data_IF_184796270491
#
_entry.id   IF_184796270491
#
_cell.length_a   1.000
_cell.length_b   1.000
_cell.length_c   1.000
_cell.angle_alpha   90.00
_cell.angle_beta   90.00
_cell.angle_gamma   90.00
#
_symmetry.space_group_name_H-M   'P 1'
#
loop_
_entity.id
_entity.type
_entity.pdbx_description
1 polymer ?
#
# COMPACT_ATOMS: atom_id res chain seq x y z
N UNK A 1 32.27 -16.25 -5.98
CA UNK A 1 32.20 -16.57 -4.66
C UNK A 1 30.71 -16.53 -4.12
N UNK A 2 30.45 -17.60 -3.14
CA UNK A 2 29.27 -17.86 -2.20
C UNK A 2 29.76 -17.25 -0.96
N UNK A 3 28.79 -17.07 0.26
CA UNK A 3 28.95 -16.94 1.61
C UNK A 3 27.67 -17.39 2.15
N UNK A 4 27.58 -17.97 3.31
CA UNK A 4 26.47 -18.68 3.89
C UNK A 4 26.11 -17.92 5.01
N UNK A 5 25.09 -17.59 5.39
CA UNK A 5 24.46 -16.17 6.76
C UNK A 5 23.30 -17.17 7.09
N UNK A 6 23.92 -17.22 8.51
CA UNK A 6 22.46 -17.66 9.47
C UNK A 6 21.44 -16.70 9.56
N UNK A 7 20.48 -16.84 9.43
CA UNK A 7 18.88 -16.05 9.94
C UNK A 7 18.37 -16.87 10.31
N UNK A 8 16.97 -16.62 10.79
CA UNK A 8 16.20 -16.74 11.77
C UNK A 8 15.36 -17.66 11.07
N UNK A 9 15.13 -17.71 9.84
CA UNK A 9 14.28 -18.76 8.73
C UNK A 9 15.59 -20.37 8.33
N UNK A 10 16.76 -20.13 8.83
CA UNK A 10 17.53 -20.92 8.50
C UNK A 10 19.01 -20.86 7.99
N UNK A 11 19.58 -21.00 7.24
CA UNK A 11 20.57 -20.55 6.56
C UNK A 11 20.53 -20.45 4.89
N UNK A 12 21.15 -19.49 4.70
CA UNK A 12 20.77 -18.63 3.67
C UNK A 12 22.07 -18.41 2.87
N UNK A 13 22.61 -18.92 1.62
CA UNK A 13 23.36 -19.00 0.66
C UNK A 13 23.45 -17.94 -0.44
N UNK A 14 24.07 -16.70 -0.25
CA UNK A 14 24.30 -15.79 -1.42
C UNK A 14 25.85 -16.03 -2.06
N UNK A 15 25.23 -16.01 -3.41
CA UNK A 15 26.00 -15.85 -4.50
C UNK A 15 26.19 -15.00 -5.77
N UNK A 16 27.78 -14.94 -5.36
CA UNK A 16 27.85 -13.65 -6.20
C UNK A 16 28.15 -12.02 -5.06
N UNK A 17 28.49 -11.04 -5.84
CA UNK A 17 28.85 -10.18 -5.17
C UNK A 17 28.33 -8.69 -6.03
N UNK A 18 27.65 -7.69 -5.14
CA UNK A 18 27.49 -6.80 -5.82
C UNK A 18 27.22 -5.66 -5.16
N UNK A 19 28.22 -4.50 -5.32
CA UNK A 19 28.97 -3.23 -4.52
C UNK A 19 27.48 -2.30 -5.06
N UNK A 20 26.37 -2.06 -5.92
CA UNK A 20 25.58 -1.79 -6.29
C UNK A 20 24.13 -1.45 -5.28
N UNK A 21 24.02 -0.42 -4.59
CA UNK A 21 23.32 0.32 -3.58
C UNK A 21 21.85 -0.18 -4.08
N UNK A 22 20.91 -0.36 -3.17
CA UNK A 22 19.27 -0.45 -4.09
C UNK A 22 18.72 0.11 -2.60
N UNK A 23 17.84 0.74 -2.13
CA UNK A 23 16.82 1.82 -1.18
C UNK A 23 17.96 1.94 -0.22
N UNK A 24 19.05 2.27 -0.61
CA UNK A 24 20.17 2.96 0.52
C UNK A 24 20.77 1.82 1.70
N UNK A 25 20.61 0.48 1.17
CA UNK A 25 21.21 -0.58 1.47
C UNK A 25 21.90 -1.62 0.40
N UNK A 26 22.72 -2.12 1.11
CA UNK A 26 23.48 -3.41 0.16
C UNK A 26 22.59 -4.79 -0.64
N UNK A 27 22.30 -4.99 -1.83
CA UNK A 27 21.61 -6.45 -1.93
C UNK A 27 21.49 -7.84 -0.90
N UNK A 28 22.82 -7.41 -0.45
CA UNK A 28 22.58 -8.68 0.76
C UNK A 28 21.83 -8.73 1.91
N UNK A 29 22.17 -6.99 2.68
CA UNK A 29 20.97 -6.93 3.65
C UNK A 29 19.25 -6.92 3.04
N UNK A 30 19.26 -6.57 1.80
CA UNK A 30 17.79 -6.45 1.40
C UNK A 30 17.37 -7.88 1.29
N UNK A 31 18.51 -8.77 1.04
CA UNK A 31 18.04 -10.23 0.62
C UNK A 31 17.84 -11.09 2.55
N UNK A 32 18.84 -10.56 2.88
CA UNK A 32 18.66 -11.01 4.50
C UNK A 32 17.65 -10.39 5.50
N UNK A 33 17.27 -9.23 4.87
CA UNK A 33 16.05 -8.89 5.69
C UNK A 33 14.48 -9.32 4.87
N UNK A 34 14.66 -9.73 3.69
CA UNK A 34 13.70 -10.73 3.42
C UNK A 34 13.73 -12.28 3.95
N UNK A 35 14.58 -12.75 4.22
CA UNK A 35 14.27 -14.35 4.88
C UNK A 35 14.16 -13.62 6.20
N UNK A 36 14.62 -12.66 6.75
CA UNK A 36 14.21 -12.45 8.76
C UNK A 36 12.66 -11.64 8.36
N UNK A 37 12.46 -11.20 7.42
CA UNK A 37 10.61 -10.97 7.11
C UNK A 37 10.13 -12.31 6.81
N UNK A 38 10.39 -13.16 6.49
CA UNK A 38 9.84 -13.95 5.92
C UNK A 38 9.25 -15.33 7.18
N UNK A 39 10.29 -15.59 8.28
CA UNK A 39 10.35 -15.77 9.39
C UNK A 39 9.58 -15.36 10.30
N UNK A 40 9.37 -13.83 10.25
CA UNK A 40 8.60 -13.48 11.43
C UNK A 40 7.06 -13.58 11.14
N UNK A 41 6.96 -13.62 9.64
CA UNK A 41 5.56 -14.05 9.31
C UNK A 41 5.11 -15.63 9.43
N UNK A 42 6.25 -16.37 9.54
CA UNK A 42 5.87 -17.99 10.13
C UNK A 42 5.79 -18.73 8.87
N UNK A 43 7.14 -18.09 8.13
CA UNK A 43 7.61 -18.87 7.11
C UNK A 43 8.57 -19.77 7.44
N UNK A 44 9.03 -21.53 7.13
CA UNK A 44 10.47 -22.03 7.90
C UNK A 44 10.72 -22.65 6.09
N UNK A 45 11.95 -23.32 6.35
CA UNK A 45 12.64 -23.90 5.62
C UNK A 45 12.24 -25.35 5.72
N UNK A 46 12.36 -26.28 4.74
CA UNK A 46 12.32 -27.55 4.65
C UNK A 46 13.24 -28.14 5.08
N UNK A 47 13.33 -29.19 5.92
CA UNK A 47 14.54 -30.16 6.66
C UNK A 47 15.97 -30.34 5.58
N UNK A 48 17.08 -29.97 5.82
CA UNK A 48 18.58 -30.28 5.37
C UNK A 48 18.30 -28.99 4.03
N UNK A 49 17.42 -28.30 4.04
CA UNK A 49 17.53 -27.18 2.65
C UNK A 49 17.83 -26.07 3.01
N UNK A 50 18.27 -25.08 2.11
CA UNK A 50 18.64 -23.84 2.61
C UNK A 50 18.34 -22.82 1.21
N UNK A 51 18.05 -21.55 2.05
CA UNK A 51 17.63 -20.42 0.82
C UNK A 51 18.89 -19.97 0.21
N UNK A 52 18.62 -19.86 -1.28
CA UNK A 52 19.60 -19.14 -1.97
C UNK A 52 19.05 -18.00 -2.58
N UNK A 53 19.75 -17.32 -2.34
CA UNK A 53 19.76 -15.32 -3.35
C UNK A 53 21.28 -15.50 -3.91
N UNK A 54 21.19 -15.01 -5.55
CA UNK A 54 22.23 -14.29 -6.40
C UNK A 54 21.94 -12.76 -5.73
N UNK A 55 23.05 -12.03 -5.75
CA UNK A 55 22.92 -11.15 -5.50
C UNK A 55 23.23 -10.08 -7.20
N UNK A 56 23.79 -10.58 -8.10
CA UNK A 56 23.46 -10.25 -9.40
C UNK A 56 21.97 -9.89 -9.60
N UNK A 57 21.46 -10.51 -9.26
CA UNK A 57 20.09 -9.86 -9.42
C UNK A 57 19.29 -9.14 -8.17
N UNK A 58 18.59 -8.29 -8.49
CA UNK A 58 16.98 -8.05 -7.89
C UNK A 58 16.15 -8.63 -8.34
N UNK A 59 15.16 -8.88 -7.48
CA UNK A 59 14.07 -9.75 -7.76
C UNK A 59 12.63 -9.31 -7.60
N UNK A 60 11.56 -9.66 -7.86
CA UNK A 60 10.48 -9.05 -6.80
C UNK A 60 10.04 -10.58 -5.51
N UNK A 61 9.47 -9.75 -4.78
CA UNK A 61 9.78 -10.30 -3.19
C UNK A 61 8.65 -11.79 -3.39
N UNK A 62 7.35 -11.95 -4.26
CA UNK A 62 6.39 -12.67 -4.60
C UNK A 62 7.86 -13.87 -5.04
N UNK A 63 8.68 -14.26 -5.66
CA UNK A 63 9.34 -15.49 -5.82
C UNK A 63 9.92 -15.64 -4.76
N UNK A 64 10.50 -15.22 -3.73
CA UNK A 64 10.76 -15.81 -2.65
C UNK A 64 9.63 -16.67 -1.47
N UNK A 65 8.72 -15.86 -2.03
CA UNK A 65 6.94 -16.40 -1.28
C UNK A 65 6.96 -17.77 -1.92
N UNK A 66 7.42 -17.90 -3.11
CA UNK A 66 6.61 -19.06 -3.71
C UNK A 66 7.70 -20.58 -3.24
N UNK A 67 9.08 -19.56 -3.69
CA UNK A 67 9.94 -20.46 -2.79
C UNK A 67 10.11 -21.45 -1.60
N UNK A 68 9.23 -20.55 -0.57
CA UNK A 68 8.92 -21.06 0.58
C UNK A 68 7.95 -21.68 0.73
N UNK A 69 6.87 -21.66 -0.32
CA UNK A 69 5.96 -22.74 -0.55
C UNK A 69 5.75 -23.92 -0.74
N UNK A 70 6.59 -24.08 -1.66
CA UNK A 70 7.09 -25.41 -2.60
C UNK A 70 8.86 -25.13 -2.24
N UNK A 71 9.22 -26.07 -1.45
CA UNK A 71 10.64 -26.89 -1.34
C UNK A 71 11.04 -27.53 -2.41
N UNK A 72 12.55 -26.95 -3.08
CA UNK A 72 12.79 -27.85 -3.55
C UNK A 72 13.03 -26.98 -5.56
N UNK A 73 12.06 -25.80 -5.40
CA UNK A 73 12.31 -24.79 -6.20
C UNK A 73 13.25 -24.07 -6.19
N UNK A 74 13.43 -23.78 -7.72
CA UNK A 74 14.62 -22.75 -8.05
C UNK A 74 13.90 -21.67 -8.77
N UNK A 75 14.06 -20.80 -8.95
CA UNK A 75 13.60 -19.66 -10.12
C UNK A 75 15.01 -19.26 -10.85
N UNK A 76 15.28 -19.66 -11.88
CA UNK A 76 16.33 -18.99 -13.04
C UNK A 76 16.02 -18.20 -13.88
N UNK A 77 17.19 -17.45 -14.08
CA UNK A 77 17.04 -16.24 -15.68
C UNK A 77 18.32 -16.63 -16.67
N UNK A 78 17.80 -17.07 -17.64
CA UNK A 78 18.32 -17.79 -18.29
C UNK A 78 19.59 -18.86 -18.37
N UNK A 79 18.87 -19.98 -17.32
CA UNK A 79 19.87 -21.18 -16.78
C UNK A 79 20.06 -20.19 -15.74
N UNK A 80 20.79 -19.15 -15.33
CA UNK A 80 21.13 -18.48 -14.13
C UNK A 80 20.70 -19.10 -12.41
N UNK A 81 21.15 -19.20 -11.48
CA UNK A 81 20.10 -19.40 -10.67
C UNK A 81 20.05 -17.73 -10.05
N UNK A 82 18.50 -17.19 -9.63
CA UNK A 82 18.31 -16.01 -8.94
C UNK A 82 17.98 -15.98 -7.25
N UNK A 83 16.64 -16.95 -6.94
CA UNK A 83 16.30 -17.24 -6.01
C UNK A 83 16.00 -18.89 -5.72
N UNK A 84 15.80 -19.41 -4.86
CA UNK A 84 15.60 -20.61 -4.43
C UNK A 84 15.60 -20.92 -3.08
N UNK A 85 14.81 -22.32 -2.88
CA UNK A 85 14.84 -23.19 -1.95
C UNK A 85 15.22 -24.70 -1.86
N UNK A 86 16.17 -24.99 -1.85
CA UNK A 86 17.52 -25.87 -2.54
C UNK A 86 18.04 -26.93 -1.40
N UNK A 87 18.45 -27.68 -1.70
CA UNK A 87 19.05 -29.08 -0.30
C UNK A 87 20.27 -28.41 -0.48
N UNK A 88 21.00 -28.35 1.30
CA UNK A 88 22.22 -27.85 1.54
C UNK A 88 23.28 -28.41 1.14
N UNK A 89 24.34 -28.22 0.00
CA UNK A 89 25.71 -28.68 0.07
C UNK A 89 25.72 -29.15 -1.83
N UNK A 90 25.14 -28.70 -2.28
CA UNK A 90 24.19 -29.66 -3.55
C UNK A 90 24.69 -28.43 -4.64
N UNK A 91 24.93 -28.58 -5.97
CA UNK A 91 24.25 -27.84 -6.99
C UNK A 91 22.99 -27.83 -7.10
N UNK A 92 22.74 -25.97 -6.74
CA UNK A 92 21.47 -25.59 -7.04
C UNK A 92 20.86 -26.47 -8.14
N UNK A 93 21.47 -26.29 -9.66
CA UNK A 93 20.61 -26.70 -10.90
C UNK A 93 20.25 -28.28 -10.79
N UNK A 94 20.08 -28.76 -9.46
CA UNK A 94 19.74 -30.20 -9.41
C UNK A 94 18.18 -30.31 -8.57
N UNK A 95 18.13 -28.76 -8.28
CA UNK A 95 16.74 -28.63 -7.23
C UNK A 95 15.17 -29.49 -8.64
N UNK A 96 14.97 -29.97 -7.94
CA UNK A 96 13.26 -30.73 -8.73
C UNK A 96 12.65 -30.22 -9.50
N UNK A 97 12.82 -28.18 -9.22
CA UNK A 97 11.52 -27.91 -10.07
C UNK A 97 12.47 -26.51 -10.40
N UNK A 98 13.26 -26.19 -11.10
CA UNK A 98 13.78 -25.52 -11.88
C UNK A 98 12.84 -24.71 -12.89
N UNK A 99 12.62 -23.18 -12.66
CA UNK A 99 11.68 -22.27 -13.19
C UNK A 99 12.48 -21.35 -13.84
N UNK A 100 12.66 -21.20 -15.48
CA UNK A 100 13.56 -20.50 -16.24
C UNK A 100 12.27 -19.06 -16.11
N UNK A 101 12.47 -18.08 -15.86
CA UNK A 101 11.54 -16.77 -15.63
C UNK A 101 11.82 -15.73 -17.55
N UNK A 102 12.91 -16.31 -17.97
CA UNK A 102 13.54 -15.57 -19.31
C UNK A 102 12.26 -15.73 -20.50
N UNK A 103 11.53 -16.84 -20.17
CA UNK A 103 10.33 -17.20 -21.14
C UNK A 103 9.01 -16.18 -21.46
N UNK A 104 9.35 -15.08 -20.56
CA UNK A 104 8.06 -14.45 -20.34
C UNK A 104 7.26 -14.57 -19.50
N UNK A 105 6.98 -15.69 -19.09
CA UNK A 105 6.20 -16.42 -18.27
C UNK A 105 5.62 -15.38 -16.86
N UNK A 106 4.16 -15.82 -16.58
CA UNK A 106 3.67 -15.12 -15.55
C UNK A 106 3.42 -15.68 -14.42
N UNK A 107 3.25 -15.19 -13.03
CA UNK A 107 2.79 -16.19 -11.94
C UNK A 107 1.80 -15.11 -11.64
N UNK A 108 1.16 -16.01 -10.64
CA UNK A 108 -0.02 -14.93 -10.01
C UNK A 108 0.41 -15.09 -8.63
N UNK A 109 0.42 -13.49 -8.52
CA UNK A 109 0.67 -12.91 -7.00
C UNK A 109 -0.89 -13.09 -6.56
N UNK A 110 -0.80 -13.96 -5.64
CA UNK A 110 -2.49 -13.84 -4.43
C UNK A 110 -2.66 -12.56 -3.31
N UNK A 111 -1.29 -11.98 -3.02
CA UNK A 111 -1.96 -10.85 -2.32
C UNK A 111 -2.21 -9.33 -3.03
N UNK A 112 -1.93 -9.59 -4.07
CA UNK A 112 -1.91 -8.60 -5.24
C UNK A 112 -3.20 -8.49 -6.15
N UNK A 113 -3.25 -10.13 -6.16
CA UNK A 113 -4.60 -10.38 -7.37
C UNK A 113 -4.35 -10.19 -9.16
N UNK A 114 -3.57 -10.56 -8.80
CA UNK A 114 -2.82 -10.08 -10.58
C UNK A 114 -1.87 -11.03 -10.52
N UNK A 115 -1.79 -11.81 -12.21
CA UNK A 115 -1.40 -12.21 -12.66
C UNK A 115 -0.08 -11.83 -13.79
N UNK A 116 1.14 -11.35 -13.36
CA UNK A 116 2.26 -10.94 -13.62
C UNK A 116 3.70 -11.32 -14.09
N UNK A 117 3.77 -10.85 -15.17
CA UNK A 117 5.84 -11.61 -15.13
C UNK A 117 6.90 -11.23 -13.83
N UNK A 118 7.24 -11.84 -12.59
CA UNK A 118 7.75 -11.47 -11.66
C UNK A 118 8.65 -10.31 -12.27
N UNK A 119 9.62 -9.04 -11.64
CA UNK A 119 10.80 -9.03 -11.97
C UNK A 119 11.60 -9.46 -11.81
N UNK A 120 12.69 -9.66 -12.31
CA UNK A 120 14.20 -10.02 -12.22
C UNK A 120 15.26 -9.22 -13.21
N UNK A 121 16.00 -8.67 -13.11
CA UNK A 121 17.15 -7.24 -13.27
C UNK A 121 18.41 -7.59 -12.84
N UNK A 122 19.58 -8.02 -13.63
CA UNK A 122 20.65 -7.57 -13.14
C UNK A 122 20.87 -6.19 -12.65
N UNK A 123 21.60 -6.22 -11.09
CA UNK A 123 21.30 -4.81 -10.23
C UNK A 123 22.99 -4.37 -10.68
N UNK A 124 22.91 -3.22 -11.81
CA UNK A 124 24.10 -2.49 -11.76
C UNK A 124 23.98 -0.86 -11.50
N UNK A 125 24.79 -0.17 -11.56
CA UNK A 125 24.34 1.43 -11.30
C UNK A 125 23.51 1.71 -12.43
N UNK A 126 23.43 1.61 -14.08
CA UNK A 126 22.90 2.19 -14.79
C UNK A 126 21.54 1.17 -14.16
N UNK A 127 21.09 0.23 -14.22
CA UNK A 127 19.55 -0.41 -13.98
C UNK A 127 18.66 0.07 -12.58
N UNK A 128 19.58 0.24 -11.32
CA UNK A 128 19.28 0.54 -10.59
C UNK A 128 17.95 1.47 -9.92
N UNK A 129 17.77 2.51 -10.85
CA UNK A 129 16.86 3.75 -11.03
C UNK A 129 15.12 3.00 -11.44
N UNK A 130 15.86 2.18 -12.65
CA UNK A 130 14.53 1.38 -12.86
C UNK A 130 14.07 0.15 -12.33
N UNK A 131 15.10 -0.34 -11.21
CA UNK A 131 14.47 -1.37 -10.66
C UNK A 131 13.79 -1.04 -9.11
N UNK A 132 14.23 0.20 -8.74
CA UNK A 132 13.76 0.75 -7.81
C UNK A 132 11.83 1.42 -8.01
N UNK A 133 11.96 1.83 -9.33
CA UNK A 133 10.66 2.21 -9.69
C UNK A 133 9.72 1.10 -9.62
N UNK A 134 10.12 0.24 -10.33
CA UNK A 134 9.31 -0.77 -10.77
C UNK A 134 9.10 -1.86 -9.48
N UNK A 135 10.04 -1.71 -8.60
CA UNK A 135 9.84 -2.29 -7.12
C UNK A 135 8.72 -1.70 -6.42
N UNK A 136 9.02 0.13 -6.50
CA UNK A 136 7.74 0.81 -5.68
C UNK A 136 6.43 0.43 -6.44
N UNK A 137 6.32 0.62 -7.79
CA UNK A 137 5.01 0.63 -8.64
C UNK A 137 4.47 -0.94 -8.49
N UNK A 138 5.03 -1.82 -8.25
CA UNK A 138 4.30 -3.47 -8.27
C UNK A 138 4.56 -3.57 -6.67
N UNK A 139 4.79 -2.57 -6.02
CA UNK A 139 4.20 -2.90 -4.69
C UNK A 139 2.58 -1.63 -4.38
N UNK A 140 1.87 -1.54 -4.98
CA UNK A 140 0.48 -0.71 -5.62
C UNK A 140 -0.61 -2.07 -5.41
N UNK A 141 -1.43 -1.64 -4.51
CA UNK A 141 -2.91 -2.40 -4.46
C UNK A 141 -3.25 -1.20 -5.30
N UNK A 142 -3.69 -2.14 -6.40
CA UNK A 142 -4.25 -1.65 -7.83
C UNK A 142 -5.29 -0.33 -7.75
N UNK A 143 -6.68 -0.70 -6.77
CA UNK A 143 -7.51 0.31 -6.65
C UNK A 143 -7.60 1.33 -5.42
N UNK A 144 -7.17 2.58 -5.50
CA UNK A 144 -7.16 3.82 -4.76
C UNK A 144 -7.53 5.12 -5.00
N UNK A 145 -7.52 6.23 -4.50
CA UNK A 145 -8.12 7.51 -4.59
C UNK A 145 -7.55 8.19 -5.69
N UNK A 146 -7.93 9.25 -6.21
CA UNK A 146 -7.58 10.35 -7.16
C UNK A 146 -6.25 10.67 -7.01
N UNK A 147 -5.85 10.73 -6.12
CA UNK A 147 -5.06 11.76 -5.66
C UNK A 147 -3.78 10.77 -5.60
N UNK A 148 -3.69 10.02 -5.14
CA UNK A 148 -2.42 8.87 -4.21
C UNK A 148 -2.57 7.96 -5.88
N UNK A 149 -3.85 7.86 -7.19
CA UNK A 149 -3.09 7.24 -8.39
C UNK A 149 -2.16 8.39 -9.31
N UNK A 150 -3.03 9.72 -9.44
CA UNK A 150 -2.69 10.58 -10.28
C UNK A 150 -1.55 12.14 -9.85
N UNK A 151 -1.77 12.25 -8.42
CA UNK A 151 -1.06 13.49 -8.31
C UNK A 151 0.48 13.27 -7.44
N UNK A 152 0.17 12.35 -6.49
CA UNK A 152 1.76 12.40 -6.27
C UNK A 152 2.76 10.76 -6.07
N UNK A 153 2.04 9.85 -7.40
CA UNK A 153 2.87 8.73 -7.28
C UNK A 153 4.45 8.82 -7.63
N UNK A 154 4.73 9.94 -8.38
CA UNK A 154 6.20 10.01 -8.80
C UNK A 154 7.20 10.76 -7.51
N UNK A 155 5.93 11.86 -6.89
CA UNK A 155 6.47 12.82 -5.81
C UNK A 155 6.57 11.90 -4.72
N UNK A 156 5.97 10.60 -4.14
CA UNK A 156 6.09 10.18 -3.25
C UNK A 156 7.04 8.97 -3.62
N UNK A 157 7.58 8.60 -4.73
CA UNK A 157 8.72 7.70 -5.13
C UNK A 157 9.71 8.58 -4.86
N UNK A 158 9.84 10.06 -4.97
CA UNK A 158 11.25 10.59 -5.19
C UNK A 158 11.86 10.78 -3.59
N UNK A 159 10.88 11.17 -2.69
CA UNK A 159 10.44 10.93 -1.02
C UNK A 159 10.95 9.97 -0.55
N UNK A 160 10.58 8.68 -1.16
CA UNK A 160 10.73 7.32 -0.62
C UNK A 160 12.20 7.24 -1.18
N UNK A 161 12.80 6.89 -2.09
CA UNK A 161 14.36 7.55 -2.12
C UNK A 161 15.09 8.06 -1.57
N UNK A 162 14.78 9.86 -1.25
CA UNK A 162 15.56 10.70 -0.42
C UNK A 162 15.29 9.55 0.99
N UNK A 163 14.58 9.53 1.37
CA UNK A 163 14.42 8.85 3.04
C UNK A 163 15.22 7.27 2.79
N UNK A 164 15.32 6.38 2.37
CA UNK A 164 16.14 5.56 1.78
C UNK A 164 17.49 5.73 2.04
N UNK A 165 17.98 6.57 1.01
CA UNK A 165 19.24 7.46 1.00
C UNK A 165 20.01 7.50 2.35
N UNK A 166 18.86 8.71 2.92
CA UNK A 166 19.14 9.01 4.64
C UNK A 166 19.05 8.15 5.42
N UNK A 167 18.70 6.82 5.42
CA UNK A 167 18.84 6.00 6.33
C UNK A 167 17.34 5.89 7.30
N UNK A 168 16.58 6.52 6.93
CA UNK A 168 15.16 7.11 7.73
C UNK A 168 14.46 5.68 8.19
N UNK A 169 14.00 5.92 8.90
CA UNK A 169 13.37 4.36 9.57
C UNK A 169 11.32 4.52 9.10
N UNK A 170 10.50 4.12 8.28
CA UNK A 170 8.92 4.17 8.59
C UNK A 170 8.89 4.88 9.38
N UNK A 171 9.11 5.01 10.63
CA UNK A 171 8.40 5.27 11.88
C UNK A 171 8.68 7.02 12.04
N UNK A 172 10.31 7.32 11.31
CA UNK A 172 10.34 8.76 11.87
C UNK A 172 9.57 9.60 10.81
N UNK A 173 9.15 8.83 9.63
CA UNK A 173 8.33 9.51 7.86
C UNK A 173 7.18 9.86 9.15
N UNK A 174 6.60 8.25 9.70
CA UNK A 174 5.34 8.53 10.22
C UNK A 174 5.10 9.52 11.19
N UNK A 175 6.18 9.59 12.25
CA UNK A 175 5.97 10.22 13.49
C UNK A 175 5.88 12.04 12.50
N UNK A 176 6.47 12.04 11.70
CA UNK A 176 6.99 14.05 11.15
C UNK A 176 5.25 13.83 10.26
N UNK A 177 5.11 13.12 9.82
CA UNK A 177 3.09 13.04 9.20
C UNK A 177 2.39 13.38 10.61
N UNK A 178 2.74 12.58 11.65
CA UNK A 178 1.62 12.44 12.87
C UNK A 178 1.66 14.28 13.15
N UNK A 179 2.84 14.75 13.24
CA UNK A 179 3.50 16.18 13.69
C UNK A 179 2.38 17.17 12.49
N UNK A 180 2.61 16.86 11.12
CA UNK A 180 1.95 17.86 10.73
C UNK A 180 0.52 17.72 10.57
N UNK A 181 0.25 16.34 10.47
CA UNK A 181 -1.26 15.80 11.01
C UNK A 181 -2.20 16.82 12.05
N UNK A 182 -1.19 16.88 13.13
CA UNK A 182 -1.53 17.76 14.58
C UNK A 182 -1.88 18.79 14.42
N UNK A 183 -0.53 19.65 13.36
CA UNK A 183 -0.46 21.31 13.08
C UNK A 183 -1.52 21.00 12.13
N UNK A 184 -2.15 20.73 11.22
CA UNK A 184 -3.02 21.05 10.38
C UNK A 184 -4.58 21.10 11.12
N UNK A 185 -4.55 20.17 11.63
CA UNK A 185 -5.95 20.30 12.86
C UNK A 185 -6.28 21.52 13.62
N UNK A 186 -4.87 21.76 14.33
CA UNK A 186 -4.89 23.37 15.06
C UNK A 186 -4.69 24.69 14.36
N UNK A 187 -4.15 24.05 12.91
CA UNK A 187 -4.75 25.33 11.66
C UNK A 187 -6.09 25.38 11.48
N UNK A 188 -6.37 24.44 11.40
CA UNK A 188 -7.80 24.65 11.43
C UNK A 188 -8.72 25.29 11.99
N UNK A 189 -8.47 24.86 12.99
CA UNK A 189 -9.29 25.48 14.16
C UNK A 189 -9.06 26.78 14.31
N UNK A 190 -8.02 27.30 14.00
CA UNK A 190 -7.62 28.76 13.91
C UNK A 190 -8.26 29.57 12.67
N UNK A 191 -8.61 28.92 11.84
CA UNK A 191 -9.40 29.27 10.26
C UNK A 191 -7.90 29.73 9.04
N UNK A 192 -6.64 29.22 9.93
CA UNK A 192 -5.58 29.25 9.25
C UNK A 192 -5.68 28.01 7.76
N UNK A 193 -6.60 28.37 6.85
CA UNK A 193 -6.79 27.26 6.03
C UNK A 193 -5.64 26.75 5.15
N UNK A 194 -5.07 28.09 4.50
CA UNK A 194 -4.02 27.66 3.35
C UNK A 194 -2.89 26.81 3.85
N UNK A 195 -2.46 27.39 5.16
CA UNK A 195 -1.30 27.15 5.82
C UNK A 195 -1.39 25.49 6.55
N UNK A 196 -2.84 24.97 6.94
CA UNK A 196 -3.28 23.75 7.31
C UNK A 196 -3.45 23.09 6.33
N UNK A 197 -3.36 23.72 4.93
CA UNK A 197 -3.60 22.68 4.17
C UNK A 197 -2.94 22.37 3.58
N UNK A 198 -1.67 23.21 3.20
CA UNK A 198 -0.21 22.88 3.26
C UNK A 198 0.30 21.54 4.13
N UNK A 199 0.19 22.01 5.37
CA UNK A 199 0.50 20.64 6.09
C UNK A 199 -0.20 19.63 6.13
N UNK A 200 -1.57 19.58 6.04
CA UNK A 200 -2.27 18.05 5.53
C UNK A 200 -1.72 17.73 4.32
N UNK A 201 -1.56 18.47 3.36
CA UNK A 201 -0.98 18.21 2.32
C UNK A 201 0.47 17.24 2.15
N UNK A 202 1.26 17.20 2.83
CA UNK A 202 2.27 17.06 3.29
C UNK A 202 2.05 16.00 3.77
N UNK A 203 1.94 15.72 4.84
CA UNK A 203 1.57 14.60 5.48
C UNK A 203 0.65 13.47 4.89
N UNK A 204 -0.13 13.57 4.06
CA UNK A 204 -0.74 12.94 2.74
C UNK A 204 0.09 12.29 2.04
N UNK A 205 1.33 13.38 1.92
CA UNK A 205 2.25 12.71 0.71
C UNK A 205 3.18 11.69 1.92
N UNK A 206 3.53 12.39 2.77
CA UNK A 206 4.32 11.38 3.66
C UNK A 206 3.64 9.77 4.29
N UNK A 207 2.62 9.82 4.73
CA UNK A 207 1.82 8.44 4.68
C UNK A 207 1.45 7.79 3.98
N UNK A 208 1.93 8.23 2.62
CA UNK A 208 2.22 7.12 1.42
C UNK A 208 3.87 6.72 1.16
N UNK A 209 4.90 7.80 1.74
CA UNK A 209 5.58 7.75 1.64
C UNK A 209 6.14 6.43 2.94
N UNK A 210 6.17 6.87 4.12
CA UNK A 210 6.57 5.71 4.99
C UNK A 210 6.13 4.10 4.62
N UNK A 211 5.13 3.82 4.37
CA UNK A 211 4.16 2.08 4.06
C UNK A 211 4.98 2.00 2.88
N UNK A 212 5.26 2.91 1.91
CA UNK A 212 6.33 2.44 0.68
C UNK A 212 7.69 2.29 0.86
N UNK A 213 8.57 3.07 2.02
CA UNK A 213 9.99 2.72 2.82
C UNK A 213 9.85 1.75 3.09
N UNK A 214 9.11 1.02 4.31
CA UNK A 214 8.78 0.33 4.61
C UNK A 214 8.76 -1.00 3.75
N UNK A 215 8.05 -1.47 2.73
CA UNK A 215 7.89 -2.13 2.07
C UNK A 215 9.04 -2.34 0.68
N UNK A 216 9.78 -1.06 0.59
CA UNK A 216 11.09 -1.16 -0.21
C UNK A 216 12.24 -1.79 0.00
N UNK A 217 12.19 -1.01 2.08
CA UNK A 217 13.17 -1.62 2.59
C UNK A 217 13.39 -2.58 3.59
N UNK A 218 12.06 -3.52 3.03
CA UNK A 218 11.87 -4.30 4.24
C UNK A 218 11.73 -4.74 5.83
N UNK A 219 11.25 -3.67 5.81
CA UNK A 219 11.27 -3.11 7.28
C UNK A 219 9.63 -3.49 7.87
N UNK A 220 8.81 -3.35 7.47
CA UNK A 220 7.55 -3.92 7.89
C UNK A 220 7.08 -4.46 9.08
N UNK A 221 6.84 -3.88 9.63
CA UNK A 221 6.72 -4.59 11.55
C UNK A 221 4.82 -4.51 11.96
N UNK A 222 4.00 -5.21 12.11
CA UNK A 222 2.71 -5.91 12.74
C UNK A 222 2.50 -4.82 14.02
N UNK A 223 3.34 -4.58 14.40
CA UNK A 223 3.01 -3.15 15.07
C UNK A 223 3.13 -1.86 14.74
N UNK A 224 3.57 -1.29 13.71
CA UNK A 224 3.66 -0.17 13.50
C UNK A 224 2.55 -0.19 12.43
N UNK A 225 2.43 -0.92 12.03
CA UNK A 225 1.41 -0.81 10.86
C UNK A 225 -0.34 -0.40 11.31
N UNK A 226 -0.65 -1.72 13.14
CA UNK A 226 -1.74 -0.94 13.68
C UNK A 226 -1.71 0.75 14.17
N UNK A 227 -0.60 0.88 14.76
CA UNK A 227 -0.62 2.63 15.22
C UNK A 227 -0.54 3.32 13.94
N UNK A 228 0.37 2.90 12.70
CA UNK A 228 0.03 4.19 11.89
C UNK A 228 -1.49 4.28 11.38
N UNK A 229 -2.27 2.50 11.14
CA UNK A 229 -3.81 2.75 10.66
C UNK A 229 -4.66 3.17 11.76
N UNK A 230 -3.98 3.16 12.84
CA UNK A 230 -5.12 3.66 13.79
C UNK A 230 -5.30 5.23 14.05
N UNK A 231 -4.40 5.81 13.83
CA UNK A 231 -3.76 7.46 13.68
C UNK A 231 -4.69 8.19 12.48
N UNK A 232 -4.68 6.78 10.93
CA UNK A 232 -5.38 7.42 9.87
C UNK A 232 -7.03 6.87 10.32
N UNK A 233 -7.53 5.95 10.75
CA UNK A 233 -8.80 6.25 10.95
C UNK A 233 -9.17 7.06 11.75
N UNK A 234 -8.74 7.73 12.74
CA UNK A 234 -9.03 8.68 13.86
C UNK A 234 -8.86 9.94 13.33
N UNK A 235 -8.08 10.25 12.88
CA UNK A 235 -8.47 11.68 12.49
C UNK A 235 -9.23 12.80 11.70
N UNK A 236 -9.82 12.03 10.22
CA UNK A 236 -10.24 12.93 9.37
C UNK A 236 -12.10 13.65 10.39
N UNK A 237 -12.58 13.13 11.17
CA UNK A 237 -13.79 13.47 11.76
C UNK A 237 -12.79 14.95 12.30
N UNK A 238 -12.13 14.86 12.73
CA UNK A 238 -11.07 16.03 13.97
C UNK A 238 -10.72 17.08 12.59
N UNK A 239 -10.56 16.76 11.51
CA UNK A 239 -10.26 17.67 10.63
C UNK A 239 -11.57 18.63 10.50
N UNK A 240 -12.73 17.57 9.89
CA UNK A 240 -14.01 18.59 9.23
C UNK A 240 -14.38 19.15 10.23
N UNK A 241 -13.97 18.60 11.66
CA UNK A 241 -15.11 19.39 12.63
C UNK A 241 -13.52 20.87 13.36
N UNK A 242 -12.64 20.72 12.81
CA UNK A 242 -11.86 21.89 13.48
C UNK A 242 -11.86 22.84 12.08
N UNK A 243 -12.09 22.28 10.84
CA UNK A 243 -12.68 23.06 9.66
C UNK A 243 -13.76 23.79 9.64
N UNK A 244 -14.71 23.57 10.34
CA UNK A 244 -15.80 23.72 10.65
C UNK A 244 -15.79 24.97 11.74
N UNK A 245 -14.74 24.96 13.02
CA UNK A 245 -15.26 25.79 14.11
C UNK A 245 -14.45 27.28 13.17
N UNK A 246 -13.01 26.16 12.61
CA UNK A 246 -12.80 27.80 11.89
C UNK A 246 -12.66 28.74 11.13
N UNK A 247 -14.04 28.35 10.70
CA UNK A 247 -15.30 29.42 9.62
C UNK A 247 -15.28 30.65 10.51
N UNK A 248 -15.61 30.06 11.90
CA UNK A 248 -15.60 31.58 12.76
C UNK A 248 -14.72 32.70 12.39
N UNK A 249 -13.50 32.92 12.32
CA UNK A 249 -12.42 33.85 11.67
C UNK A 249 -12.78 34.35 10.42
N UNK A 250 -13.12 33.41 9.38
CA UNK A 250 -13.37 34.30 8.38
C UNK A 250 -14.83 34.89 8.07
N UNK A 251 -15.82 35.23 9.31
CA UNK A 251 -17.24 35.67 9.30
C UNK A 251 -18.25 34.25 8.60
N UNK A 252 -17.52 33.15 8.74
CA UNK A 252 -18.17 31.72 7.53
C UNK A 252 -18.84 30.54 8.53
N UNK A 253 -19.23 31.57 9.78
CA UNK A 253 -19.69 30.09 10.77
C UNK A 253 -21.00 29.96 10.20
N UNK A 254 -21.09 28.53 10.57
CA UNK A 254 -22.30 28.04 10.63
C UNK A 254 -23.19 28.26 11.21
N UNK A 255 -24.61 28.18 11.03
CA UNK A 255 -25.27 28.30 12.27
C UNK A 255 -25.39 26.59 12.90
N UNK A 256 -26.05 26.76 13.76
CA UNK A 256 -25.93 25.69 15.29
C UNK A 256 -26.94 24.27 14.74
N UNK A 257 -27.65 24.37 14.15
CA UNK A 257 -28.33 23.15 13.51
C UNK A 257 -27.55 22.96 12.15
N UNK A 258 -26.65 23.47 10.71
CA UNK A 258 -26.37 23.55 9.93
C UNK A 258 -25.16 22.51 10.48
N UNK A 259 -24.19 23.19 11.47
CA UNK A 259 -23.22 22.53 11.71
C UNK A 259 -23.28 21.40 12.53
N UNK A 260 -24.47 20.99 13.41
CA UNK A 260 -24.70 19.39 13.90
C UNK A 260 -25.18 18.95 13.17
N UNK A 261 -25.93 18.77 11.89
CA UNK A 261 -26.08 18.22 10.89
C UNK A 261 -24.90 17.44 10.02
N UNK A 262 -24.15 18.57 9.49
CA UNK A 262 -23.25 18.34 8.76
C UNK A 262 -21.87 17.34 9.54
N UNK A 263 -21.76 17.40 10.94
CA UNK A 263 -21.01 16.60 11.60
C UNK A 263 -21.52 15.53 11.56
N UNK A 264 -23.01 15.11 12.22
CA UNK A 264 -23.44 14.10 12.24
C UNK A 264 -23.40 13.00 11.05
N UNK A 265 -23.60 13.33 10.02
CA UNK A 265 -23.35 12.84 8.07
C UNK A 265 -22.19 12.49 7.94
N UNK A 266 -21.53 13.44 8.87
CA UNK A 266 -19.51 13.11 8.06
C UNK A 266 -19.49 12.19 9.17
N UNK A 267 -19.64 11.98 10.80
CA UNK A 267 -19.07 10.62 11.65
C UNK A 267 -19.97 9.63 11.58
N UNK A 268 -21.18 10.01 11.20
CA UNK A 268 -21.94 8.72 11.27
C UNK A 268 -21.88 7.77 9.79
N UNK A 269 -21.80 9.19 8.94
CA UNK A 269 -21.46 8.48 7.56
C UNK A 269 -20.12 7.48 7.60
N UNK A 270 -18.75 8.43 7.62
CA UNK A 270 -17.66 7.52 8.26
C UNK A 270 -17.81 5.81 8.63
N UNK A 271 -18.54 6.06 9.36
CA UNK A 271 -18.76 4.73 10.72
C UNK A 271 -19.80 3.89 10.05
N UNK A 272 -20.22 4.41 9.46
CA UNK A 272 -21.46 3.24 8.50
C UNK A 272 -20.22 2.69 7.32
N UNK A 273 -19.93 4.13 6.30
CA UNK A 273 -19.13 3.36 5.57
C UNK A 273 -17.80 2.39 5.92
N UNK A 274 -17.36 2.30 6.63
CA UNK A 274 -16.45 1.21 7.33
C UNK A 274 -17.01 -0.23 7.55
N UNK A 275 -18.34 0.12 8.14
CA UNK A 275 -18.92 -0.86 9.08
C UNK A 275 -19.88 -2.03 7.52
N UNK A 276 -19.81 -1.39 6.38
CA UNK A 276 -19.87 -1.15 4.78
C UNK A 276 -18.96 -2.41 4.35
N UNK A 277 -18.00 -1.91 4.60
CA UNK A 277 -16.33 -1.98 4.09
C UNK A 277 -16.00 -3.41 5.19
N UNK A 278 -16.66 -3.65 6.43
CA UNK A 278 -15.77 -4.54 7.07
C UNK A 278 -16.95 -5.90 6.48
N UNK A 279 -18.38 -5.23 6.55
CA UNK A 279 -19.43 -6.35 5.99
C UNK A 279 -18.80 -7.45 4.64
N UNK A 280 -18.03 -6.53 3.87
CA UNK A 280 -17.72 -6.84 2.70
C UNK A 280 -16.44 -7.80 2.62
N UNK A 281 -15.90 -7.49 3.86
CA UNK A 281 -14.37 -8.41 4.00
C UNK A 281 -14.87 -9.67 4.68
N UNK A 282 -16.07 -9.85 5.74
CA UNK A 282 -16.27 -10.48 6.24
C UNK A 282 -16.97 -12.02 5.66
N UNK A 283 -18.18 -11.40 4.91
CA UNK A 283 -18.87 -11.84 4.19
C UNK A 283 -18.52 -12.77 2.48
N UNK A 284 -17.77 -12.27 1.88
CA UNK A 284 -17.30 -12.05 0.74
C UNK A 284 -15.37 -12.28 0.68
N UNK A 285 -15.04 -12.01 1.74
CA UNK A 285 -13.27 -12.24 1.69
C UNK A 285 -12.91 -11.35 0.64
N UNK A 286 -13.33 -10.10 -0.24
CA UNK A 286 -12.90 -9.13 -0.47
C UNK A 286 -13.05 -8.07 -0.14
N UNK A 287 -12.54 -6.42 -0.69
CA UNK A 287 -12.89 -5.10 -0.64
C UNK A 287 -14.11 -4.95 -1.24
N UNK A 288 -15.08 -4.40 -0.93
CA UNK A 288 -16.17 -3.41 -2.44
C UNK A 288 -16.11 -2.89 -3.25
N UNK A 289 -14.83 -2.25 -3.49
CA UNK A 289 -13.91 -1.27 -4.20
C UNK A 289 -13.71 -1.91 -5.06
N UNK A 290 -12.96 -3.67 -5.13
CA UNK A 290 -12.55 -4.85 -6.51
C UNK A 290 -13.79 -5.39 -6.72
N UNK A 291 -15.08 -5.13 -6.20
CA UNK A 291 -16.43 -6.27 -7.00
C UNK A 291 -16.70 -5.92 -7.82
N UNK A 292 -16.95 -4.93 -8.48
CA UNK A 292 -17.25 -4.10 -10.26
C UNK A 292 -16.64 -3.45 -10.83
N UNK A 293 -16.02 -3.67 -12.15
CA UNK A 293 -15.12 -2.47 -12.72
C UNK A 293 -15.97 -0.48 -11.95
N UNK A 294 -17.04 -0.70 -11.84
CA UNK A 294 -17.79 0.45 -11.39
C UNK A 294 -17.55 0.78 -9.59
N UNK A 295 -16.87 0.10 -8.58
CA UNK A 295 -16.49 -0.08 -7.40
C UNK A 295 -14.83 0.88 -7.39
N UNK A 296 -14.44 -0.13 -8.37
CA UNK A 296 -13.06 0.34 -8.85
C UNK A 296 -12.25 1.72 -9.20
N UNK A 297 -13.62 2.56 -10.04
CA UNK A 297 -13.74 3.57 -10.41
C UNK A 297 -14.28 4.58 -9.37
N UNK A 298 -15.46 4.20 -8.71
CA UNK A 298 -15.76 5.11 -7.92
C UNK A 298 -15.09 5.23 -6.39
N UNK A 299 -14.01 4.79 -6.23
CA UNK A 299 -13.62 4.44 -4.94
C UNK A 299 -12.21 5.48 -5.42
N UNK A 300 -12.30 6.31 -6.52
CA UNK A 300 -11.05 7.29 -7.06
C UNK A 300 -11.59 8.45 -6.49
N UNK A 301 -12.95 8.77 -6.09
CA UNK A 301 -14.08 9.91 -6.02
C UNK A 301 -14.50 9.55 -4.62
N UNK A 302 -14.51 8.22 -4.21
CA UNK A 302 -15.58 8.07 -2.88
C UNK A 302 -15.47 8.94 -1.93
N UNK A 303 -16.46 9.12 -0.68
CA UNK A 303 -15.62 10.49 0.68
C UNK A 303 -15.33 9.50 1.02
N UNK A 304 -13.92 9.99 1.21
CA UNK A 304 -12.42 9.64 2.00
C UNK A 304 -11.80 10.55 2.56
N UNK A 305 -10.72 10.77 3.22
CA UNK A 305 -9.64 11.97 4.03
C UNK A 305 -9.37 12.36 2.14
N UNK A 306 -8.83 11.57 1.20
CA UNK A 306 -8.00 12.48 -0.16
C UNK A 306 -9.18 13.23 -0.99
N UNK A 307 -10.44 12.52 -1.16
CA UNK A 307 -10.86 13.22 -2.40
C UNK A 307 -11.69 14.43 -0.83
N UNK A 308 -11.80 14.42 0.01
CA UNK A 308 -12.78 15.08 0.54
C UNK A 308 -11.87 16.55 0.63
N UNK A 309 -10.21 16.50 0.74
CA UNK A 309 -9.64 17.70 0.50
C UNK A 309 -10.04 18.18 -0.60
N UNK A 310 -9.96 17.34 -1.68
CA UNK A 310 -10.22 18.24 -3.10
C UNK A 310 -11.32 18.96 -2.52
N UNK A 311 -12.72 18.82 -2.44
CA UNK A 311 -13.61 19.33 -2.10
C UNK A 311 -13.17 20.85 -1.22
N UNK A 312 -12.97 20.67 -0.53
CA UNK A 312 -12.18 21.65 0.39
C UNK A 312 -11.62 22.51 -0.23
N UNK A 313 -10.32 22.21 -1.11
CA UNK A 313 -9.10 22.71 -1.59
C UNK A 313 -10.22 23.61 -2.96
N UNK A 314 -11.20 22.86 -3.51
CA UNK A 314 -11.39 24.09 -4.45
C UNK A 314 -12.50 24.92 -3.95
N UNK A 315 -13.23 24.32 -2.90
CA UNK A 315 -14.00 25.57 -2.13
C UNK A 315 -13.21 26.83 -1.77
N UNK A 316 -11.93 26.21 -0.75
CA UNK A 316 -10.88 27.51 -0.37
C UNK A 316 -10.42 27.97 -1.18
N UNK A 317 -10.38 27.39 -2.62
CA UNK A 317 -10.12 28.70 -3.89
C UNK A 317 -10.98 29.52 -4.28
N UNK A 318 -12.33 28.90 -3.78
CA UNK A 318 -13.60 30.22 -4.32
C UNK A 318 -13.63 30.85 -2.99
N UNK A 319 -12.98 31.21 -2.29
CA UNK A 319 -12.95 31.54 -1.03
C UNK A 319 -14.02 31.25 -0.02
N UNK A 320 -14.72 29.92 0.10
CA UNK A 320 -16.01 29.40 0.70
C UNK A 320 -15.92 28.35 1.04
N UNK A 321 -14.86 28.25 2.07
CA UNK A 321 -14.13 27.07 2.97
C UNK A 321 -15.84 26.26 3.92
N UNK A 322 -16.68 27.39 4.25
CA UNK A 322 -18.24 26.81 4.28
C UNK A 322 -18.48 26.00 3.57
N UNK A 323 -19.06 26.24 1.81
CA UNK A 323 -19.74 25.63 1.16
C UNK A 323 -18.81 24.32 0.82
N UNK A 324 -17.48 24.16 1.39
CA UNK A 324 -16.50 22.65 0.72
C UNK A 324 -17.26 21.79 1.84
N UNK A 325 -17.45 22.48 3.08
CA UNK A 325 -17.98 21.57 4.23
C UNK A 325 -19.49 21.39 4.14
N UNK A 326 -20.44 21.48 3.56
CA UNK A 326 -21.72 21.22 3.46
C UNK A 326 -21.30 20.22 1.70
N UNK A 327 -20.53 20.44 1.07
CA UNK A 327 -20.73 19.70 -0.13
C UNK A 327 -19.82 18.25 0.09
N UNK A 328 -18.77 18.56 1.11
CA UNK A 328 -18.18 17.11 1.63
C UNK A 328 -19.08 16.29 2.50
N UNK A 329 -19.98 16.98 3.64
CA UNK A 329 -20.96 16.13 4.02
C UNK A 329 -22.09 15.31 2.86
N UNK A 330 -22.62 16.15 2.02
CA UNK A 330 -23.81 15.96 1.12
C UNK A 330 -22.63 14.83 0.22
N UNK A 331 -21.89 14.78 -0.07
CA UNK A 331 -20.48 13.62 -0.97
C UNK A 331 -20.92 12.58 -0.14
N UNK A 332 -20.33 12.67 1.64
CA UNK A 332 -20.76 11.54 2.65
C UNK A 332 -21.15 10.82 2.23
N UNK A 333 -22.76 11.25 2.43
CA UNK A 333 -24.10 10.88 2.45
C UNK A 333 -24.27 9.91 0.75
N UNK A 334 -24.03 10.82 -0.16
CA UNK A 334 -24.11 10.11 -1.38
C UNK A 334 -23.36 8.92 -1.98
N UNK A 335 -21.99 8.99 -0.71
CA UNK A 335 -21.19 7.87 -0.94
C UNK A 335 -22.01 6.70 -0.20
N UNK A 336 -22.19 6.95 1.16
CA UNK A 336 -23.19 5.87 1.64
C UNK A 336 -23.70 5.14 0.78
N UNK A 337 -25.24 5.96 0.43
CA UNK A 337 -26.08 5.70 -0.63
C UNK A 337 -25.19 4.52 -1.23
N UNK A 338 -24.45 4.75 -2.06
CA UNK A 338 -24.06 4.13 -3.07
C UNK A 338 -23.69 2.86 -2.55
N UNK A 339 -22.64 3.00 -1.51
CA UNK A 339 -22.04 1.53 -0.97
C UNK A 339 -23.07 1.05 -0.66
N UNK A 340 -24.46 0.99 0.02
CA UNK A 340 -25.03 0.37 0.72
C UNK A 340 -26.31 -0.38 -0.11
N UNK A 341 -26.39 0.49 -1.56
CA UNK A 341 -26.81 -0.13 -2.33
C UNK A 341 -25.62 -0.93 -2.71
N UNK A 342 -24.94 -0.84 -3.03
CA UNK A 342 -23.57 -2.11 -3.65
C UNK A 342 -23.35 -3.26 -2.88
N UNK A 343 -23.76 -3.09 -1.27
CA UNK A 343 -23.88 -3.87 -0.11
C UNK A 343 -25.40 -4.96 -0.19
N UNK A 344 -26.18 -4.26 -0.74
CA UNK A 344 -27.58 -5.11 -1.14
C UNK A 344 -27.37 -5.59 -2.37
N UNK A 345 -27.03 -5.37 -3.43
CA UNK A 345 -26.95 -6.26 -4.55
C UNK A 345 -25.85 -7.40 -4.72
N UNK A 346 -24.87 -7.04 -3.76
CA UNK A 346 -24.20 -8.35 -3.60
C UNK A 346 -24.77 -9.16 -2.74
N UNK A 347 -25.45 -8.81 -1.61
CA UNK A 347 -26.71 -9.64 -0.62
C UNK A 347 -27.37 -10.55 -2.05
N UNK A 348 -27.99 -9.93 -2.90
CA UNK A 348 -28.86 -10.62 -3.71
C UNK A 348 -28.61 -11.11 -4.65
N UNK A 349 -27.36 -10.86 -5.29
CA UNK A 349 -26.72 -12.48 -5.99
C UNK A 349 -26.11 -13.39 -5.33
N UNK A 350 -25.69 -13.12 -3.91
CA UNK A 350 -25.56 -14.17 -3.24
C UNK A 350 -26.61 -15.40 -2.82
N UNK A 351 -27.96 -14.55 -2.41
CA UNK A 351 -28.73 -15.03 -2.33
C UNK A 351 -29.25 -15.33 -3.34
N UNK A 352 -29.32 -15.38 -4.86
CA UNK A 352 -29.48 -16.28 -6.36
C UNK A 352 -28.43 -17.31 -6.90
N UNK A 353 -27.48 -18.11 -5.64
CA UNK A 353 -26.55 -18.67 -5.64
C UNK A 353 -25.33 -18.51 -6.23
N UNK A 354 -25.21 -17.17 -7.11
CA UNK A 354 -23.87 -17.20 -7.86
C UNK A 354 -22.78 -16.72 -6.70
N UNK A 355 -21.58 -17.17 -7.30
CA UNK A 355 -20.54 -16.57 -5.82
C UNK A 355 -20.07 -15.24 -6.46
N UNK A 356 -19.99 -14.80 -5.44
CA UNK A 356 -19.57 -13.09 -5.25
C UNK A 356 -17.61 -13.19 -5.30
N UNK A 357 -17.36 -12.84 -7.17
CA UNK A 357 -15.99 -12.66 -6.99
C UNK A 357 -15.21 -11.19 -7.51
N UNK A 358 -14.18 -11.04 -7.45
CA UNK A 358 -14.29 -9.61 -8.03
C UNK A 358 -13.48 -9.71 -9.56
N UNK A 359 -13.87 -8.82 -10.32
CA UNK A 359 -14.35 -8.55 -11.10
C UNK A 359 -12.38 -8.19 -11.89
N UNK A 360 -11.41 -8.41 -11.50
CA UNK A 360 -10.04 -8.62 -11.83
C UNK A 360 -9.71 -10.04 -11.73
N UNK A 361 -10.25 -10.60 -10.64
CA UNK A 361 -10.14 -12.36 -10.93
C UNK A 361 -10.85 -13.43 -12.01
N UNK A 362 -12.42 -12.17 -12.28
CA UNK A 362 -12.98 -12.89 -13.55
C UNK A 362 -12.42 -12.24 -15.06
N UNK A 363 -11.66 -11.19 -15.03
CA UNK A 363 -10.77 -10.96 -15.98
C UNK A 363 -9.95 -11.87 -16.30
N UNK A 364 -9.53 -11.75 -15.74
CA UNK A 364 -8.06 -12.95 -15.23
C UNK A 364 -8.39 -14.12 -16.01
N UNK A 365 -9.74 -14.70 -15.67
CA UNK A 365 -10.08 -16.22 -16.10
C UNK A 365 -10.38 -16.31 -17.53
N UNK A 366 -11.03 -14.98 -18.04
CA UNK A 366 -11.09 -15.05 -19.42
C UNK A 366 -10.39 -14.54 -20.40
N UNK A 367 -8.57 -14.59 -19.76
CA UNK A 367 -7.30 -14.31 -21.41
C UNK A 367 -6.52 -15.59 -20.64
#
# INVERSE_FOLDING_TARGET
>A
MSQTITTTIGPVRLIGENATPIWGMSNAERNRRMAESAAKNGSALAPGHELLFNLTYAFDPLLLRLVLETPGTLFVWAGTPVVGQVAQGVDPLTAPHVIDLSDGRKLYNRQLRKLEQPMVRVLEPSSRREIERRSYFGAYKGVTDLLTKYLWPELALILTRIAAQLKMTPNMVSVIGVTLCLAATWLFAQGMFWTGFLSGFIFMVLDTVDGKLARCTITSSKWGNVIDHGVDLVHPPFWWYFWGTGLAYWGLGLSGGTFTFIMTAVIAGYVLQRLIEGMFLKDFKMDIHVWRPFDSQFRLITARRNPNMVILFVSLLAGRPDIGLIALAWWTIISLVVHAVRLAQAYGVRRSGQPIVSWMDEAEAAS
#
